data_IF_700898527701
#
_entry.id   IF_700898527701
#
_cell.length_a   1.000
_cell.length_b   1.000
_cell.length_c   1.000
_cell.angle_alpha   90.00
_cell.angle_beta   90.00
_cell.angle_gamma   90.00
#
_symmetry.space_group_name_H-M   'P 1'
#
loop_
_entity.id
_entity.type
_entity.pdbx_description
1 polymer ?
#
# COMPACT_ATOMS: atom_id res chain seq x y z
N UNK A 1 12.63 0.98 8.38
CA UNK A 1 11.32 1.43 8.68
C UNK A 1 12.17 3.11 8.76
N UNK A 2 12.91 3.84 8.40
CA UNK A 2 13.28 5.17 7.94
C UNK A 2 12.71 5.05 6.68
N UNK A 3 12.34 6.69 6.60
CA UNK A 3 11.40 7.51 5.27
C UNK A 3 13.09 7.67 4.56
N UNK A 4 12.74 8.05 3.33
CA UNK A 4 13.99 9.18 2.18
C UNK A 4 14.33 10.13 2.87
N UNK A 5 13.58 10.87 3.41
CA UNK A 5 14.17 12.05 4.14
C UNK A 5 15.26 11.93 5.83
N UNK A 6 15.99 10.62 5.72
CA UNK A 6 16.75 10.21 6.31
C UNK A 6 16.09 10.36 7.85
N UNK A 7 14.33 10.13 7.90
CA UNK A 7 13.36 10.53 9.29
C UNK A 7 12.89 8.99 9.65
N UNK A 8 12.57 8.87 10.98
CA UNK A 8 11.77 7.87 11.11
C UNK A 8 10.79 7.43 10.95
N UNK A 9 9.41 6.62 11.11
CA UNK A 9 8.39 6.08 10.69
C UNK A 9 7.45 7.26 12.33
N UNK A 10 6.29 7.85 11.75
CA UNK A 10 5.38 8.81 12.62
C UNK A 10 4.57 7.68 14.00
N UNK A 11 4.78 6.83 13.82
CA UNK A 11 3.32 5.56 14.30
C UNK A 11 3.99 6.26 16.14
N UNK A 12 2.70 5.73 16.88
CA UNK A 12 2.26 6.04 18.09
C UNK A 12 3.17 7.05 18.54
N UNK A 13 4.07 7.15 18.84
CA UNK A 13 4.99 8.32 19.83
C UNK A 13 6.24 8.54 19.12
N UNK A 14 6.32 8.02 17.66
CA UNK A 14 7.04 8.62 16.56
C UNK A 14 7.22 10.21 16.54
N UNK A 15 8.14 10.58 16.46
CA UNK A 15 8.69 11.71 16.24
C UNK A 15 9.80 12.20 14.65
N UNK A 16 9.81 13.30 13.87
CA UNK A 16 10.74 12.72 13.13
C UNK A 16 11.85 13.60 13.81
N UNK A 17 12.89 12.48 13.72
CA UNK A 17 13.69 12.62 14.55
C UNK A 17 14.82 12.72 13.08
N UNK A 18 16.06 13.11 13.18
CA UNK A 18 17.44 13.32 12.05
C UNK A 18 17.71 11.79 13.63
N UNK A 19 18.65 10.70 12.70
CA UNK A 19 19.33 9.73 13.72
C UNK A 19 20.45 9.98 13.47
N UNK A 20 21.26 10.51 14.34
CA UNK A 20 22.57 11.11 14.92
C UNK A 20 23.36 10.29 15.19
N UNK A 21 23.31 9.10 15.24
CA UNK A 21 24.38 7.85 15.54
C UNK A 21 24.20 6.53 14.64
N UNK A 22 24.28 6.62 13.80
CA UNK A 22 24.42 5.47 12.85
C UNK A 22 25.82 4.37 12.73
N UNK A 23 26.64 4.92 12.93
CA UNK A 23 28.14 4.49 13.04
C UNK A 23 28.72 3.95 14.17
N UNK A 24 27.76 3.83 15.68
CA UNK A 24 27.96 3.23 16.21
C UNK A 24 27.65 1.68 15.60
N UNK A 25 26.64 1.21 15.77
CA UNK A 25 25.50 0.16 15.57
C UNK A 25 26.71 -0.37 13.94
N UNK A 26 27.12 0.00 13.19
CA UNK A 26 28.62 -0.15 12.32
C UNK A 26 29.53 -0.63 12.75
N UNK A 27 29.72 -0.31 14.38
CA UNK A 27 30.85 -1.04 14.91
C UNK A 27 30.91 -2.69 15.55
N UNK A 28 29.17 -3.04 15.77
CA UNK A 28 29.04 -3.62 16.67
C UNK A 28 28.13 -4.90 15.54
N UNK A 29 28.21 -4.40 14.25
CA UNK A 29 27.18 -5.22 13.43
C UNK A 29 28.10 -4.99 11.48
N UNK A 30 29.28 -5.49 12.00
CA UNK A 30 30.48 -5.10 10.91
C UNK A 30 30.07 -5.78 9.22
N UNK A 31 29.26 -6.43 9.50
CA UNK A 31 28.48 -7.36 8.02
C UNK A 31 27.52 -6.61 7.13
N UNK A 32 26.86 -5.39 8.34
CA UNK A 32 26.04 -4.55 7.81
C UNK A 32 26.62 -3.06 8.12
N UNK A 33 27.75 -2.94 8.39
CA UNK A 33 28.24 -1.59 8.41
C UNK A 33 28.37 -0.44 7.09
N UNK A 34 28.71 -1.60 5.82
CA UNK A 34 28.38 -0.40 4.74
C UNK A 34 26.95 -0.03 4.51
N UNK A 35 25.66 -0.03 4.94
CA UNK A 35 24.13 -0.28 5.12
C UNK A 35 24.06 1.01 6.35
N UNK A 36 24.86 0.33 7.46
CA UNK A 36 24.74 1.12 8.64
C UNK A 36 25.44 2.96 8.60
N UNK A 37 26.55 2.61 7.70
CA UNK A 37 27.40 3.97 7.24
C UNK A 37 27.00 4.49 6.30
N UNK A 38 26.09 3.98 5.36
CA UNK A 38 25.30 4.77 4.45
C UNK A 38 24.44 5.70 5.02
N UNK A 39 23.59 4.92 6.21
CA UNK A 39 23.13 6.04 7.01
C UNK A 39 23.32 6.97 7.88
N UNK A 40 24.56 6.95 8.01
CA UNK A 40 25.21 7.82 8.50
C UNK A 40 26.15 9.12 7.81
N UNK A 41 26.22 8.65 6.32
CA UNK A 41 26.99 9.35 5.24
C UNK A 41 26.19 10.22 4.62
N UNK A 42 24.40 9.89 4.10
CA UNK A 42 23.92 10.07 3.68
C UNK A 42 23.94 11.77 4.35
N UNK A 43 24.25 12.13 5.37
CA UNK A 43 24.22 13.18 6.40
C UNK A 43 24.82 14.15 5.51
N UNK A 44 26.14 13.54 5.00
CA UNK A 44 27.12 14.51 4.41
C UNK A 44 27.30 14.76 2.48
N UNK A 45 26.43 13.44 2.04
CA UNK A 45 26.21 13.85 0.69
C UNK A 45 24.59 12.55 0.47
N UNK A 46 23.56 13.14 0.15
CA UNK A 46 22.38 12.85 -0.15
C UNK A 46 22.13 11.86 -1.33
N UNK A 47 23.44 12.06 -2.12
CA UNK A 47 23.08 11.65 -3.57
C UNK A 47 23.52 10.47 -3.81
N UNK A 48 24.61 10.00 -2.90
CA UNK A 48 25.51 9.26 -3.02
C UNK A 48 25.02 7.89 -3.04
N UNK A 49 24.89 7.18 -4.16
CA UNK A 49 24.19 5.82 -4.45
C UNK A 49 24.87 4.52 -3.99
N UNK A 50 26.63 4.68 -3.72
CA UNK A 50 27.57 3.88 -4.17
C UNK A 50 27.40 2.51 -2.66
N UNK A 51 26.59 3.19 -2.00
CA UNK A 51 26.11 2.29 -0.85
C UNK A 51 25.08 1.88 -0.57
N UNK A 52 23.64 2.33 -0.77
CA UNK A 52 22.27 2.00 -0.90
C UNK A 52 22.37 0.63 -0.29
N UNK A 53 21.30 -0.19 0.08
CA UNK A 53 20.80 -1.07 0.62
C UNK A 53 20.37 -1.79 -0.71
N UNK A 54 20.48 -3.08 -1.10
CA UNK A 54 20.36 -3.79 -2.90
C UNK A 54 19.27 -4.21 -2.31
N UNK A 55 18.23 -4.33 -1.48
CA UNK A 55 16.53 -4.39 -1.48
C UNK A 55 15.98 -3.20 -0.98
N UNK A 56 14.35 -3.17 -1.95
CA UNK A 56 13.62 -2.17 -1.57
C UNK A 56 12.59 -2.31 -0.30
N UNK A 57 11.72 -3.01 -1.08
CA UNK A 57 10.88 -3.15 -0.11
C UNK A 57 10.34 -4.64 0.67
N UNK A 58 10.48 -4.14 2.12
CA UNK A 58 10.36 -5.01 3.49
C UNK A 58 9.25 -4.76 4.22
N UNK A 59 9.21 -6.29 4.63
CA UNK A 59 8.23 -6.70 5.63
C UNK A 59 8.99 -7.50 7.10
N UNK A 60 9.03 -6.16 7.76
CA UNK A 60 10.15 -6.64 9.37
C UNK A 60 8.90 -6.46 10.00
N UNK A 61 8.97 -8.20 9.91
CA UNK A 61 8.26 -9.45 11.30
C UNK A 61 6.69 -9.52 11.41
N UNK A 62 5.80 -9.18 10.41
CA UNK A 62 4.76 -9.26 10.50
C UNK A 62 3.71 -7.94 10.65
N UNK A 63 4.06 -6.92 11.84
CA UNK A 63 3.71 -5.85 12.04
C UNK A 63 4.10 -4.53 11.15
N UNK A 64 4.80 -4.76 10.01
CA UNK A 64 4.61 -3.52 9.18
C UNK A 64 5.21 -4.20 7.69
N UNK A 65 4.58 -3.25 6.82
CA UNK A 65 5.36 -3.42 5.48
C UNK A 65 5.49 -2.13 5.30
N UNK A 66 6.88 -2.05 4.46
CA UNK A 66 7.73 -0.70 3.75
C UNK A 66 7.84 -0.89 2.52
N UNK A 67 7.43 -0.53 1.63
CA UNK A 67 7.25 0.10 -0.37
C UNK A 67 8.60 0.95 -0.20
N UNK A 68 9.23 0.57 -1.39
CA UNK A 68 9.86 1.99 -1.62
C UNK A 68 10.54 1.26 -2.93
N UNK A 69 10.66 2.82 -3.76
CA UNK A 69 11.52 2.63 -5.03
C UNK A 69 12.81 2.56 -5.48
N UNK A 70 13.34 2.84 -3.86
CA UNK A 70 14.75 3.04 -3.86
C UNK A 70 14.99 3.51 -2.43
N UNK A 71 16.41 4.39 -2.35
CA UNK A 71 16.85 4.50 -1.23
C UNK A 71 17.24 6.31 -0.99
N UNK A 72 17.51 6.84 -2.45
CA UNK A 72 17.49 8.36 -2.47
C UNK A 72 16.85 9.32 -1.90
N UNK A 73 16.92 10.39 -1.77
CA UNK A 73 15.38 11.36 -0.89
C UNK A 73 14.54 11.45 -1.85
N UNK A 74 14.23 11.61 -2.96
CA UNK A 74 13.14 11.21 -3.74
C UNK A 74 12.61 10.13 -4.25
N UNK A 75 13.19 9.15 -4.19
CA UNK A 75 12.27 7.87 -4.13
C UNK A 75 11.08 7.83 -3.20
N UNK A 76 9.98 7.03 -3.98
CA UNK A 76 9.11 6.36 -3.34
C UNK A 76 9.04 5.38 -2.20
N UNK A 77 8.25 6.18 -1.05
CA UNK A 77 8.55 5.28 0.28
C UNK A 77 6.93 5.17 0.65
N UNK A 78 6.38 3.95 1.14
CA UNK A 78 4.98 4.01 1.65
C UNK A 78 5.10 3.02 2.83
N UNK A 79 4.94 3.58 4.11
CA UNK A 79 5.32 2.77 5.42
C UNK A 79 3.70 2.10 5.74
N UNK A 80 3.29 1.19 6.23
CA UNK A 80 1.90 0.57 6.67
C UNK A 80 2.68 -0.40 7.78
N UNK A 81 1.27 -0.08 8.75
CA UNK A 81 1.80 -0.61 9.79
C UNK A 81 0.30 -1.93 10.43
N UNK A 82 1.21 -2.78 10.84
CA UNK A 82 0.06 -3.93 11.55
C UNK A 82 0.40 -3.79 13.03
N UNK A 83 -0.71 -4.60 14.21
CA UNK A 83 -0.44 -5.03 14.79
C UNK A 83 -1.02 -6.03 15.63
N UNK A 84 -1.10 -7.24 15.82
CA UNK A 84 -1.98 -8.25 16.34
C UNK A 84 -1.88 -8.10 17.49
N UNK A 85 -1.10 -7.73 18.51
CA UNK A 85 -0.79 -7.60 19.73
C UNK A 85 -1.89 -6.45 20.39
N UNK A 86 -2.22 -6.94 21.76
CA UNK A 86 -2.58 -5.24 22.62
C UNK A 86 -2.00 -4.36 22.70
N UNK A 87 -2.41 -3.14 22.99
CA UNK A 87 -1.22 -2.11 23.07
C UNK A 87 -0.70 -2.42 24.07
N UNK A 88 1.04 -2.33 23.95
CA UNK A 88 2.07 -2.86 24.23
C UNK A 88 2.41 -1.69 25.21
N UNK A 89 2.23 -0.52 25.07
CA UNK A 89 2.43 0.73 25.98
C UNK A 89 1.73 1.99 25.68
N UNK A 90 2.48 2.99 26.84
CA UNK A 90 1.21 4.61 26.55
C UNK A 90 2.08 4.94 25.73
N UNK A 91 2.21 4.50 24.34
CA UNK A 91 2.92 5.29 23.48
C UNK A 91 2.00 4.54 22.01
N UNK A 92 1.27 3.56 22.21
CA UNK A 92 0.64 3.32 20.83
C UNK A 92 -0.57 3.86 21.16
N UNK A 93 -1.37 3.79 19.37
CA UNK A 93 -2.19 4.58 19.17
C UNK A 93 -3.22 2.88 18.16
N UNK A 94 -4.30 3.52 17.90
CA UNK A 94 -5.14 2.84 16.51
C UNK A 94 -4.88 3.02 15.60
N UNK A 95 -3.35 2.85 15.18
CA UNK A 95 -3.02 3.08 13.90
C UNK A 95 -3.07 2.06 13.03
N UNK A 96 -3.50 0.86 13.40
CA UNK A 96 -3.28 -0.45 12.41
C UNK A 96 -3.65 -0.57 11.55
N UNK A 97 -3.56 -0.54 9.76
CA UNK A 97 -3.99 -0.50 8.69
C UNK A 97 -3.43 1.04 8.03
N UNK A 98 -3.36 2.00 9.33
CA UNK A 98 -2.59 3.50 8.99
C UNK A 98 -1.21 3.20 7.77
N UNK A 99 -1.24 4.18 6.93
CA UNK A 99 -0.29 4.28 6.17
C UNK A 99 0.45 5.46 6.09
N UNK A 100 1.82 5.81 5.98
CA UNK A 100 2.18 7.19 5.55
C UNK A 100 2.66 7.38 4.12
N UNK A 101 3.01 8.41 2.92
CA UNK A 101 3.47 8.22 2.24
C UNK A 101 4.36 9.51 1.54
N UNK A 102 5.42 9.27 1.37
CA UNK A 102 6.63 10.30 1.01
C UNK A 102 7.19 9.48 -0.37
N UNK A 103 7.43 10.78 -1.25
CA UNK A 103 7.79 10.77 -2.47
C UNK A 103 8.18 12.20 -3.17
N UNK A 104 9.02 11.83 -4.05
CA UNK A 104 9.87 13.58 -4.76
C UNK A 104 10.45 14.18 -3.87
N UNK A 105 11.14 13.57 -2.49
CA UNK A 105 11.39 14.64 -1.32
C UNK A 105 10.18 15.35 -0.12
N UNK A 106 8.93 14.51 -0.44
CA UNK A 106 7.76 15.79 0.23
C UNK A 106 6.79 14.28 1.00
N UNK A 107 6.70 14.62 1.94
CA UNK A 107 5.94 13.93 2.87
C UNK A 107 4.56 14.31 2.22
N UNK A 108 3.42 13.35 1.25
CA UNK A 108 2.00 13.40 0.85
C UNK A 108 1.18 13.07 1.55
N UNK A 109 1.04 12.24 2.81
CA UNK A 109 0.58 11.49 3.32
C UNK A 109 1.03 11.01 4.58
N UNK A 110 0.46 11.84 6.05
CA UNK A 110 1.47 11.98 7.24
C UNK A 110 0.40 11.47 8.36
N UNK A 111 1.36 10.73 8.90
CA UNK A 111 0.91 10.24 10.36
C UNK A 111 0.68 11.16 11.32
N UNK A 112 -0.52 11.71 12.11
CA UNK A 112 -0.67 12.98 12.98
C UNK A 112 0.16 12.68 13.88
N UNK A 113 0.99 12.19 14.30
CA UNK A 113 2.21 11.72 15.67
C UNK A 113 1.77 12.31 17.18
N UNK A 114 2.48 12.37 17.39
CA UNK A 114 2.41 12.08 19.18
C UNK A 114 1.37 13.30 19.97
N UNK A 115 -0.05 12.67 20.18
CA UNK A 115 -0.74 13.65 21.00
C UNK A 115 -0.52 14.33 22.35
N UNK A 116 0.65 13.68 22.86
CA UNK A 116 0.85 13.99 24.57
C UNK A 116 1.70 15.44 24.84
N UNK A 117 1.90 15.88 23.97
CA UNK A 117 1.92 17.73 24.06
C UNK A 117 1.01 18.14 24.27
N UNK A 118 -0.36 17.95 23.89
CA UNK A 118 -1.52 18.49 24.26
C UNK A 118 -2.42 18.10 25.65
N UNK A 119 -2.04 17.19 26.52
CA UNK A 119 -2.19 16.54 27.38
C UNK A 119 -3.01 17.75 28.76
N UNK A 120 -2.08 18.46 28.97
CA UNK A 120 -2.52 19.89 30.16
C UNK A 120 -3.12 20.81 29.29
N UNK A 121 -2.92 20.88 27.65
CA UNK A 121 -3.31 22.49 27.38
C UNK A 121 -4.32 22.30 26.23
N UNK A 122 -5.12 21.16 25.40
CA UNK A 122 -6.24 20.95 25.14
C UNK A 122 -6.30 19.34 24.80
N UNK A 123 -6.66 18.35 25.68
CA UNK A 123 -7.51 17.23 25.66
C UNK A 123 -7.94 16.54 24.26
N UNK A 124 -8.70 17.84 24.02
CA UNK A 124 -9.42 17.23 22.73
C UNK A 124 -8.59 17.26 21.62
N UNK A 125 -7.13 18.15 21.11
CA UNK A 125 -6.63 17.40 20.62
C UNK A 125 -5.71 16.63 20.82
N UNK A 126 -5.13 16.06 21.66
CA UNK A 126 -4.54 14.61 22.32
C UNK A 126 -5.48 13.88 21.79
N UNK A 127 -6.72 13.65 22.16
CA UNK A 127 -7.94 12.35 21.90
C UNK A 127 -7.86 12.30 20.47
N UNK A 128 -7.55 13.47 19.37
CA UNK A 128 -7.85 13.28 18.11
C UNK A 128 -6.83 12.57 17.58
N UNK A 129 -5.31 13.09 17.87
CA UNK A 129 -3.83 12.20 17.67
C UNK A 129 -3.67 11.35 18.08
N UNK A 130 -5.09 10.43 18.87
CA UNK A 130 -4.70 8.80 19.52
C UNK A 130 -5.87 8.22 19.10
N UNK A 131 -6.78 8.66 17.94
CA UNK A 131 -8.14 8.28 17.63
C UNK A 131 -7.61 7.61 16.08
N UNK A 132 -8.21 6.65 15.88
CA UNK A 132 -7.84 6.54 14.40
C UNK A 132 -8.64 7.34 13.45
N UNK A 133 -9.29 8.61 13.65
CA UNK A 133 -9.78 9.48 12.79
C UNK A 133 -8.40 10.27 12.61
N UNK A 134 -7.40 10.28 13.26
CA UNK A 134 -6.58 11.11 13.25
C UNK A 134 -4.97 10.78 11.87
N UNK A 135 -5.36 9.06 11.48
CA UNK A 135 -4.58 8.12 10.67
C UNK A 135 -5.30 8.05 9.51
N UNK A 136 -4.35 7.57 8.49
CA UNK A 136 -5.17 6.95 6.79
C UNK A 136 -5.77 5.75 6.95
N UNK A 137 -6.62 5.62 7.70
CA UNK A 137 -7.58 5.10 7.35
C UNK A 137 -8.92 4.79 7.37
N UNK A 138 -9.85 3.21 7.54
CA UNK A 138 -11.17 3.36 7.35
C UNK A 138 -11.64 3.60 8.60
N UNK A 139 -12.84 4.57 9.36
CA UNK A 139 -13.51 4.04 10.43
C UNK A 139 -14.60 4.11 10.13
N UNK A 140 -15.54 3.67 11.08
CA UNK A 140 -17.24 3.73 10.98
C UNK A 140 -17.80 5.01 11.77
N UNK A 141 -18.49 5.19 11.50
CA UNK A 141 -19.42 7.03 11.79
C UNK A 141 -20.91 6.55 12.02
N UNK A 142 -21.29 7.12 12.95
CA UNK A 142 -22.81 7.26 14.06
C UNK A 142 -23.09 8.68 13.61
N UNK A 143 -23.59 9.07 12.92
CA UNK A 143 -24.32 10.35 12.81
C UNK A 143 -25.06 11.09 13.71
N UNK A 144 -25.99 10.37 14.79
CA UNK A 144 -26.74 10.14 15.71
C UNK A 144 -25.79 10.82 17.13
N UNK A 145 -24.67 9.99 17.25
CA UNK A 145 -23.56 10.12 17.86
C UNK A 145 -22.83 11.53 17.98
N UNK A 146 -22.79 11.66 17.03
CA UNK A 146 -21.63 13.03 16.66
C UNK A 146 -20.08 12.39 17.03
N UNK A 147 -20.14 11.16 17.23
CA UNK A 147 -19.01 10.60 17.95
C UNK A 147 -18.47 9.37 17.30
N UNK A 148 -17.18 8.72 16.76
CA UNK A 148 -16.40 7.87 16.30
C UNK A 148 -16.87 6.73 16.42
N UNK A 149 -17.15 5.58 16.08
CA UNK A 149 -17.39 4.53 16.25
C UNK A 149 -16.34 3.69 16.11
N UNK A 150 -15.60 3.79 17.25
CA UNK A 150 -14.82 2.03 17.47
C UNK A 150 -13.32 2.69 18.72
N UNK A 151 -12.54 2.06 18.59
CA UNK A 151 -11.55 2.00 19.66
C UNK A 151 -10.98 3.47 20.40
N UNK A 152 -12.21 3.93 21.34
CA UNK A 152 -11.40 4.81 22.27
C UNK A 152 -9.96 4.47 22.12
N UNK A 153 -8.92 5.29 22.19
CA UNK A 153 -7.57 4.89 22.90
C UNK A 153 -8.10 4.59 24.54
N UNK A 154 -7.57 3.48 25.24
CA UNK A 154 -7.60 3.49 26.48
C UNK A 154 -6.54 2.84 26.65
N UNK A 155 -5.91 3.36 27.60
CA UNK A 155 -4.64 2.99 28.13
C UNK A 155 -4.70 1.86 28.92
N UNK A 156 -5.46 0.91 28.37
CA UNK A 156 -5.66 -0.50 29.26
C UNK A 156 -4.71 -1.04 28.21
N UNK A 157 -3.88 -2.27 28.53
CA UNK A 157 -2.47 -3.17 28.02
C UNK A 157 -3.16 -4.32 27.75
N UNK A 158 -4.36 -4.37 27.96
CA UNK A 158 -4.85 -5.96 27.96
C UNK A 158 -6.13 -5.22 26.65
N UNK A 159 -6.18 -4.40 26.16
CA UNK A 159 -7.27 -4.16 25.17
C UNK A 159 -6.20 -4.16 23.65
N UNK A 160 -7.14 -4.91 22.97
CA UNK A 160 -6.48 -5.27 21.30
C UNK A 160 -7.23 -4.23 20.71
N UNK A 161 -6.57 -3.11 20.12
CA UNK A 161 -6.82 -1.96 19.20
C UNK A 161 -6.98 -2.14 17.92
N UNK A 162 -8.11 -2.30 17.06
CA UNK A 162 -8.09 -3.02 16.22
C UNK A 162 -7.13 -3.72 15.06
N UNK A 163 -7.03 -4.82 15.70
CA UNK A 163 -6.05 -6.22 15.39
C UNK A 163 -5.85 -5.86 13.86
N UNK A 164 -4.32 -5.68 12.86
CA UNK A 164 -4.41 -6.13 11.80
C UNK A 164 -2.98 -7.09 11.30
N UNK A 165 -3.63 -8.02 11.00
CA UNK A 165 -2.25 -9.00 10.74
C UNK A 165 -1.84 -8.82 9.48
N UNK A 166 -0.20 -8.44 9.19
CA UNK A 166 0.18 -9.13 7.81
C UNK A 166 -0.18 -10.27 7.32
N UNK A 167 -0.71 -10.88 6.03
CA UNK A 167 -1.11 -12.64 6.09
C UNK A 167 -0.64 -12.87 4.73
N UNK A 168 -0.17 -11.97 3.60
CA UNK A 168 0.34 -12.32 2.47
C UNK A 168 1.00 -11.52 2.42
N UNK A 169 2.27 -11.41 1.86
CA UNK A 169 3.59 -10.40 1.56
C UNK A 169 4.32 -11.11 0.15
N UNK A 170 4.41 -10.09 -0.99
CA UNK A 170 5.07 -10.42 -2.47
C UNK A 170 5.78 -9.65 -2.62
N UNK A 171 7.15 -9.78 -2.79
CA UNK A 171 7.79 -8.74 -3.10
C UNK A 171 8.84 -9.10 -4.13
N UNK A 172 8.22 -8.85 -5.15
CA UNK A 172 9.23 -8.25 -6.83
C UNK A 172 10.08 -7.34 -6.78
N UNK A 173 10.55 -7.20 -8.17
CA UNK A 173 11.33 -6.12 -8.28
C UNK A 173 10.65 -5.11 -9.23
N UNK A 174 9.74 -5.14 -9.78
CA UNK A 174 9.04 -4.26 -10.55
C UNK A 174 7.80 -4.08 -9.17
N UNK A 175 7.43 -4.77 -9.33
CA UNK A 175 5.95 -4.97 -8.29
C UNK A 175 5.56 -5.12 -6.94
N UNK A 176 5.23 -4.89 -6.11
CA UNK A 176 5.32 -5.48 -4.44
C UNK A 176 3.78 -5.50 -3.67
N UNK A 177 3.98 -6.44 -3.05
CA UNK A 177 2.27 -6.45 -2.05
C UNK A 177 1.79 -6.89 -1.23
N UNK A 178 0.87 -6.36 -0.56
CA UNK A 178 0.86 -6.92 0.74
C UNK A 178 -1.19 -7.01 1.07
N UNK A 179 -1.37 -7.85 1.49
CA UNK A 179 -2.27 -8.10 2.36
C UNK A 179 -2.46 -8.09 4.05
N UNK A 180 -3.52 -7.04 4.45
CA UNK A 180 -3.45 -7.53 6.09
C UNK A 180 -5.00 -7.31 6.22
N UNK A 181 -5.01 -8.37 6.96
CA UNK A 181 -6.71 -8.68 7.44
C UNK A 181 -6.65 -8.02 9.17
N UNK A 182 -8.14 -7.59 9.30
CA UNK A 182 -8.18 -7.06 10.53
C UNK A 182 -9.90 -6.56 10.83
N UNK A 183 -10.21 -6.17 11.71
CA UNK A 183 -11.36 -5.54 12.42
C UNK A 183 -11.09 -4.60 12.67
N UNK A 184 -12.42 -3.44 12.26
CA UNK A 184 -12.69 -2.09 12.79
C UNK A 184 -13.83 -2.36 14.05
N UNK A 185 -12.89 -2.16 15.32
CA UNK A 185 -13.44 -2.54 16.58
C UNK A 185 -14.97 -1.30 16.92
N UNK A 186 -15.77 -2.02 17.15
CA UNK A 186 -17.13 -1.21 17.72
C UNK A 186 -17.45 -0.48 19.21
N UNK A 187 -16.34 -0.34 19.66
CA UNK A 187 -16.46 0.17 20.99
C UNK A 187 -15.58 -1.14 21.62
N UNK A 188 -16.21 -1.15 23.28
CA UNK A 188 -15.85 -2.33 23.84
C UNK A 188 -16.37 -3.54 23.70
N UNK A 189 -17.15 -3.79 22.60
CA UNK A 189 -17.95 -4.98 22.27
C UNK A 189 -17.64 -5.62 21.38
N UNK A 190 -17.35 -7.09 21.64
CA UNK A 190 -17.40 -8.14 19.99
C UNK A 190 -19.00 -8.03 19.07
N UNK A 191 -18.52 -7.17 17.91
CA UNK A 191 -19.26 -7.18 16.96
C UNK A 191 -18.57 -5.79 16.01
N UNK A 192 -17.76 -6.45 15.28
CA UNK A 192 -16.73 -5.72 14.49
C UNK A 192 -17.15 -5.37 13.10
N UNK A 193 -16.99 -4.49 12.66
CA UNK A 193 -16.89 -4.31 10.74
C UNK A 193 -15.21 -5.63 10.66
N UNK A 194 -15.27 -6.57 9.79
CA UNK A 194 -14.41 -7.40 8.91
C UNK A 194 -13.40 -6.16 7.81
N UNK A 195 -12.13 -5.86 8.28
CA UNK A 195 -11.27 -4.93 7.51
C UNK A 195 -10.06 -5.88 7.01
N UNK A 196 -10.09 -5.83 5.49
CA UNK A 196 -8.74 -6.31 4.73
C UNK A 196 -8.38 -5.17 4.01
N UNK A 197 -7.04 -4.74 4.24
CA UNK A 197 -6.53 -3.35 3.18
C UNK A 197 -5.62 -4.28 2.51
N UNK A 198 -5.80 -4.55 1.00
CA UNK A 198 -4.12 -4.96 0.15
C UNK A 198 -3.74 -3.56 -0.63
N UNK A 199 -2.06 -3.66 -0.92
CA UNK A 199 -1.63 -2.89 -1.17
C UNK A 199 -0.91 -3.13 -1.97
N UNK A 200 -0.86 -2.91 -3.46
CA UNK A 200 -0.01 -3.06 -4.71
C UNK A 200 0.37 -2.03 -4.93
N UNK A 201 2.03 -1.92 -4.89
CA UNK A 201 2.90 -1.24 -5.37
C UNK A 201 3.29 -1.35 -7.16
N UNK A 202 2.85 -1.05 -7.66
CA UNK A 202 2.96 -0.85 -9.54
C UNK A 202 4.28 0.09 -10.07
N UNK A 203 5.11 -0.78 -10.54
CA UNK A 203 5.86 -0.32 -11.50
C UNK A 203 7.02 0.37 -10.72
N UNK A 204 6.49 0.40 -9.14
CA UNK A 204 7.62 1.07 -8.00
C UNK A 204 7.06 2.61 -8.52
N UNK A 205 6.02 2.70 -8.83
CA UNK A 205 5.77 4.17 -9.45
C UNK A 205 4.61 4.88 -8.48
N UNK A 206 3.79 3.92 -8.58
CA UNK A 206 2.09 4.37 -7.57
C UNK A 206 1.32 3.55 -6.95
N UNK A 207 0.38 3.15 -5.81
CA UNK A 207 -0.09 2.33 -5.31
C UNK A 207 -1.31 2.25 -5.07
N UNK A 208 -2.14 1.57 -5.57
CA UNK A 208 -3.22 0.95 -5.90
C UNK A 208 -3.59 0.30 -3.95
N UNK A 209 -4.39 0.92 -3.33
CA UNK A 209 -5.18 0.79 -1.95
C UNK A 209 -6.53 0.19 -2.22
N UNK A 210 -6.48 -1.23 -1.65
CA UNK A 210 -7.72 -1.78 -1.49
C UNK A 210 -8.30 -2.42 -0.16
N UNK A 211 -9.45 -1.56 0.45
CA UNK A 211 -9.83 -1.75 1.23
C UNK A 211 -11.63 -2.42 1.13
N UNK A 212 -11.34 -3.72 1.32
CA UNK A 212 -12.60 -4.27 1.54
C UNK A 212 -13.48 -4.65 3.09
N UNK A 213 -14.50 -4.19 3.53
CA UNK A 213 -15.34 -3.66 4.28
C UNK A 213 -16.53 -4.61 4.87
N UNK A 214 -16.55 -5.83 5.59
CA UNK A 214 -18.01 -6.48 5.68
C UNK A 214 -18.58 -6.59 7.17
N UNK A 215 -19.37 -5.99 7.26
CA UNK A 215 -20.56 -5.59 8.21
C UNK A 215 -21.81 -6.32 8.91
N UNK A 216 -22.28 -7.27 7.51
CA UNK A 216 -23.83 -7.80 7.83
C UNK A 216 -24.95 -6.86 7.87
N UNK A 217 -24.62 -5.55 8.03
CA UNK A 217 -25.69 -4.65 7.85
C UNK A 217 -25.64 -2.68 7.35
N UNK A 218 -26.09 -1.99 7.21
CA UNK A 218 -25.39 -0.97 6.56
C UNK A 218 -24.82 0.01 7.73
N UNK A 219 -23.66 0.04 7.35
CA UNK A 219 -22.54 1.26 8.24
C UNK A 219 -22.31 2.17 7.31
N UNK A 220 -21.56 3.34 7.97
CA UNK A 220 -21.48 4.65 6.90
C UNK A 220 -19.98 4.38 7.16
N UNK A 221 -19.00 4.18 6.72
CA UNK A 221 -17.60 3.75 6.30
C UNK A 221 -17.25 5.35 5.98
N UNK A 222 -16.04 5.53 6.54
CA UNK A 222 -14.95 6.88 6.01
C UNK A 222 -14.06 6.29 6.10
N UNK A 223 -13.02 6.37 4.56
CA UNK A 223 -12.09 6.22 4.53
C UNK A 223 -10.86 7.64 4.38
N UNK A 224 -9.74 7.68 5.11
CA UNK A 224 -9.37 9.33 5.65
C UNK A 224 -8.28 8.96 4.98
N UNK A 225 -7.44 10.50 4.25
CA UNK A 225 -6.05 11.02 4.01
C UNK A 225 -5.80 12.37 4.20
N UNK A 226 -4.99 12.52 4.94
CA UNK A 226 -3.90 13.20 6.01
C UNK A 226 -3.22 13.76 5.13
N UNK A 227 -3.14 14.51 4.86
CA UNK A 227 -2.03 15.69 3.29
C UNK A 227 -1.06 16.29 4.54
N UNK A 228 -0.12 15.78 3.66
CA UNK A 228 1.46 16.38 4.33
C UNK A 228 1.99 17.49 3.33
N UNK A 229 3.06 17.86 3.50
CA UNK A 229 4.15 18.64 2.83
C UNK A 229 5.57 18.29 2.85
N UNK A 230 5.82 19.78 2.53
CA UNK A 230 7.55 19.77 3.18
C UNK A 230 7.76 19.55 4.76
N UNK A 231 8.34 18.97 5.20
CA UNK A 231 8.49 18.48 6.24
C UNK A 231 8.65 19.22 7.43
N UNK A 232 8.84 20.59 6.29
CA UNK A 232 9.32 21.98 7.65
C UNK A 232 7.98 22.64 8.05
N UNK A 233 7.17 22.54 7.52
CA UNK A 233 5.81 23.50 7.32
C UNK A 233 4.50 22.67 6.97
N UNK A 234 4.30 21.34 6.67
CA UNK A 234 3.32 20.46 6.01
C UNK A 234 2.03 21.53 5.31
N UNK A 235 2.57 22.43 4.53
CA UNK A 235 1.73 22.87 3.46
C UNK A 235 1.30 22.99 2.33
N UNK A 236 -0.10 22.97 1.77
CA UNK A 236 -0.20 22.56 0.22
C UNK A 236 -1.55 22.93 0.13
N UNK A 237 -2.39 22.81 -1.04
CA UNK A 237 -3.12 23.25 -1.75
C UNK A 237 -4.32 22.22 -1.52
N UNK A 238 -5.34 21.69 -1.32
CA UNK A 238 -6.47 20.64 -1.62
C UNK A 238 -6.99 21.16 -2.76
N UNK A 239 -7.44 20.05 -4.05
CA UNK A 239 -8.77 20.19 -4.95
C UNK A 239 -9.78 18.84 -4.64
N UNK A 240 -10.73 19.15 -4.38
CA UNK A 240 -12.08 18.46 -4.17
C UNK A 240 -12.42 18.14 -5.50
N UNK A 241 -12.74 16.93 -5.61
CA UNK A 241 -13.59 16.03 -6.59
C UNK A 241 -15.02 17.36 -6.73
N UNK A 242 -15.26 17.65 -8.24
CA UNK A 242 -16.42 18.15 -8.34
C UNK A 242 -17.79 17.13 -8.89
N UNK A 243 -17.37 15.75 -9.28
CA UNK A 243 -17.65 14.46 -9.19
C UNK A 243 -17.13 13.21 -8.80
N UNK A 244 -18.17 12.19 -8.67
CA UNK A 244 -17.26 10.76 -7.72
C UNK A 244 -16.50 10.29 -8.09
N UNK A 245 -16.14 10.60 -9.18
CA UNK A 245 -15.40 9.47 -10.17
C UNK A 245 -14.25 10.83 -10.50
N UNK A 246 -14.09 11.81 -10.05
CA UNK A 246 -12.81 13.06 -10.28
C UNK A 246 -12.03 12.26 -9.22
N UNK A 247 -10.36 12.79 -9.29
CA UNK A 247 -9.77 12.64 -8.38
C UNK A 247 -9.59 13.71 -7.00
N UNK A 248 -9.01 13.46 -5.76
CA UNK A 248 -8.72 14.75 -5.16
C UNK A 248 -7.49 14.93 -5.42
N UNK A 249 -6.93 16.36 -5.45
CA UNK A 249 -5.58 16.71 -6.08
C UNK A 249 -4.94 17.77 -4.75
N UNK A 250 -3.99 16.77 -3.90
CA UNK A 250 -3.11 17.69 -3.43
C UNK A 250 -1.81 18.12 -3.78
N UNK A 251 -1.65 19.55 -3.72
CA UNK A 251 -0.35 20.26 -4.40
C UNK A 251 0.14 20.82 -3.21
N UNK A 252 1.85 20.53 -3.37
CA UNK A 252 2.92 20.87 -2.49
C UNK A 252 4.49 21.20 -2.91
N UNK A 253 5.60 21.44 -2.21
CA UNK A 253 6.45 21.48 -2.98
C UNK A 253 7.73 20.60 -2.02
N UNK A 254 8.79 20.08 -2.86
CA UNK A 254 9.91 19.45 -2.08
C UNK A 254 10.67 20.70 -1.52
N UNK A 255 11.89 19.64 -0.82
CA UNK A 255 12.72 20.80 -0.04
C UNK A 255 13.41 21.59 -0.99
N UNK A 256 13.61 21.39 -2.65
CA UNK A 256 14.32 22.04 -3.31
C UNK A 256 13.45 23.56 -4.17
N UNK A 257 11.76 23.28 -3.68
CA UNK A 257 11.26 24.07 -4.08
C UNK A 257 10.01 23.93 -5.11
N UNK A 258 10.34 22.72 -5.57
CA UNK A 258 9.72 22.16 -6.88
C UNK A 258 8.26 21.90 -6.77
N UNK A 259 7.89 21.73 -7.75
CA UNK A 259 5.92 21.67 -6.98
C UNK A 259 5.89 19.89 -7.49
N UNK A 260 5.37 19.30 -6.40
CA UNK A 260 4.72 17.70 -6.17
C UNK A 260 3.62 17.48 -5.58
N UNK A 261 2.96 16.56 -6.59
CA UNK A 261 1.61 16.15 -6.02
C UNK A 261 0.74 14.78 -5.90
N UNK A 262 0.18 14.54 -4.79
CA UNK A 262 -1.06 13.24 -4.83
C UNK A 262 -2.09 13.53 -5.65
N UNK A 263 -2.36 12.69 -6.54
CA UNK A 263 -3.46 12.28 -6.90
C UNK A 263 -4.12 10.84 -6.24
N UNK A 264 -5.49 11.14 -5.77
CA UNK A 264 -6.23 10.22 -5.05
C UNK A 264 -7.60 9.83 -5.51
N UNK A 265 -7.52 8.63 -6.52
CA UNK A 265 -8.80 8.56 -6.99
C UNK A 265 -9.35 7.55 -6.30
N UNK A 266 -10.72 7.69 -6.27
CA UNK A 266 -11.48 6.40 -6.35
C UNK A 266 -11.70 5.82 -6.89
N UNK A 267 -12.02 4.47 -7.32
CA UNK A 267 -12.34 3.72 -8.84
C UNK A 267 -13.29 3.17 -8.11
N UNK A 268 -14.34 3.78 -7.88
CA UNK A 268 -15.30 2.87 -7.31
C UNK A 268 -16.41 3.50 -6.56
N UNK A 269 -17.70 3.11 -6.69
CA UNK A 269 -19.18 3.63 -5.97
C UNK A 269 -19.17 4.85 -6.49
N UNK A 270 -20.11 5.79 -5.83
CA UNK A 270 -20.66 6.86 -5.42
C UNK A 270 -20.15 7.80 -4.10
N UNK A 271 -18.70 7.91 -3.71
CA UNK A 271 -18.11 7.99 -2.69
C UNK A 271 -18.47 9.59 -2.13
N UNK A 272 -19.14 10.17 -1.17
CA UNK A 272 -18.64 11.76 -1.01
C UNK A 272 -17.82 12.01 -0.29
N UNK A 273 -17.19 13.18 -0.62
CA UNK A 273 -16.12 13.95 0.04
C UNK A 273 -16.01 15.07 1.01
N UNK A 274 -15.50 14.90 1.85
CA UNK A 274 -15.74 16.39 2.65
C UNK A 274 -14.07 16.55 3.10
N UNK A 275 -13.81 17.54 3.32
CA UNK A 275 -12.37 18.44 3.39
C UNK A 275 -12.61 18.76 4.83
N UNK A 276 -11.59 18.46 6.02
CA UNK A 276 -11.54 18.96 7.67
C UNK A 276 -10.11 19.41 7.43
N UNK A 277 -9.77 20.16 8.49
CA UNK A 277 -8.54 20.29 9.09
C UNK A 277 -8.26 19.66 11.10
N UNK A 278 -7.32 19.01 10.84
CA UNK A 278 -7.06 18.39 12.06
C UNK A 278 -5.94 18.61 12.95
N UNK A 279 -5.35 18.46 14.10
CA UNK A 279 -3.85 18.68 14.29
C UNK A 279 -2.97 17.89 13.79
N UNK A 280 -2.01 17.86 13.97
CA UNK A 280 -0.73 17.33 13.93
C UNK A 280 0.47 17.92 14.87
N UNK A 281 1.30 16.62 15.14
CA UNK A 281 2.22 17.20 16.05
C UNK A 281 3.55 15.86 15.49
N UNK A 282 3.86 15.56 14.49
CA UNK A 282 4.68 14.87 14.21
C UNK A 282 6.38 15.95 14.94
N UNK A 283 6.53 16.98 15.37
CA UNK A 283 8.14 17.28 15.62
C UNK A 283 7.88 17.85 16.83
N UNK A 284 8.33 17.18 18.23
CA UNK A 284 8.67 17.58 19.34
C UNK A 284 8.22 18.88 19.37
N UNK A 285 7.07 19.53 20.14
CA UNK A 285 6.81 20.69 20.90
C UNK A 285 6.25 22.08 19.36
N UNK A 286 5.68 21.51 18.41
CA UNK A 286 5.53 21.88 17.38
C UNK A 286 3.95 21.60 16.96
N UNK A 287 2.85 22.40 16.85
CA UNK A 287 1.50 22.35 16.56
C UNK A 287 1.04 22.56 15.54
N UNK A 288 0.19 22.43 15.00
CA UNK A 288 -0.63 22.96 13.65
C UNK A 288 -1.64 21.86 13.21
N UNK A 289 -2.29 22.65 12.46
CA UNK A 289 -3.25 21.73 12.03
C UNK A 289 -3.13 21.14 10.39
N UNK A 290 -3.66 20.30 9.83
CA UNK A 290 -3.01 19.99 8.30
C UNK A 290 -4.61 19.83 8.03
N UNK A 291 -4.81 19.50 6.87
CA UNK A 291 -5.61 19.46 6.07
C UNK A 291 -5.94 17.50 5.79
N UNK A 292 -6.77 17.60 5.37
CA UNK A 292 -7.30 15.92 5.43
C UNK A 292 -8.80 15.55 4.83
N UNK A 293 -9.24 14.63 3.90
CA UNK A 293 -9.92 14.45 3.02
C UNK A 293 -10.81 12.97 3.89
N UNK A 294 -12.16 12.79 4.10
CA UNK A 294 -13.05 12.03 4.58
C UNK A 294 -13.39 11.09 2.95
N UNK A 295 -13.46 10.10 2.68
CA UNK A 295 -14.35 9.42 1.30
C UNK A 295 -15.11 8.70 2.19
N UNK A 296 -16.76 9.02 2.08
CA UNK A 296 -17.80 8.40 2.66
C UNK A 296 -18.44 7.45 1.84
N UNK A 297 -19.31 6.27 2.69
CA UNK A 297 -20.17 5.96 1.55
C UNK A 297 -21.24 5.10 2.65
N UNK A 298 -22.07 4.51 2.66
CA UNK A 298 -23.27 4.33 3.23
C UNK A 298 -23.63 2.76 2.93
N UNK A 299 -22.94 1.73 3.16
CA UNK A 299 -23.36 -0.48 3.16
C UNK A 299 -23.14 -0.76 3.97
N UNK A 300 -23.24 -2.13 3.45
CA UNK A 300 -23.03 -3.54 4.52
C UNK A 300 -21.94 -4.22 3.90
N UNK A 301 -21.48 -4.13 3.13
CA UNK A 301 -20.32 -4.13 2.48
C UNK A 301 -19.95 -3.50 1.31
N UNK A 302 -18.75 -3.03 1.35
CA UNK A 302 -17.65 -1.72 0.33
C UNK A 302 -16.43 -1.85 0.16
N UNK A 303 -15.66 -1.91 -1.14
CA UNK A 303 -14.52 -1.73 -1.80
C UNK A 303 -13.97 -0.13 -1.88
N UNK A 304 -13.29 0.22 -1.39
CA UNK A 304 -12.24 1.25 -1.91
C UNK A 304 -11.40 0.69 -2.48
N UNK A 305 -11.20 0.92 -3.95
CA UNK A 305 -10.01 0.76 -4.55
C UNK A 305 -9.61 1.98 -4.83
N UNK A 306 -8.64 2.25 -4.24
CA UNK A 306 -7.98 3.97 -4.11
C UNK A 306 -6.63 4.05 -4.88
N UNK A 307 -5.95 4.44 -5.85
CA UNK A 307 -5.29 5.07 -6.47
C UNK A 307 -4.50 6.29 -5.62
N UNK A 308 -2.84 5.99 -5.71
CA UNK A 308 -2.52 6.87 -4.77
C UNK A 308 -1.00 6.98 -5.86
N UNK A 309 -1.32 8.41 -6.93
CA UNK A 309 -0.17 8.83 -7.74
C UNK A 309 0.22 9.37 -7.51
N UNK A 310 1.73 9.47 -6.61
CA UNK A 310 2.55 10.78 -6.56
C UNK A 310 3.16 11.40 -7.83
N UNK A 311 3.68 12.09 -8.52
CA UNK A 311 4.12 12.83 -9.24
C UNK A 311 4.69 14.79 -9.17
N UNK A 312 5.84 14.63 -9.36
CA UNK A 312 6.20 15.74 -9.57
C UNK A 312 6.61 16.57 -10.80
N UNK A 313 6.16 18.15 -10.81
CA UNK A 313 6.33 18.98 -11.78
C UNK A 313 4.80 18.94 -12.16
N UNK A 314 3.84 20.08 -12.43
CA UNK A 314 2.56 20.22 -12.16
C UNK A 314 2.04 19.92 -14.43
N UNK A 315 2.85 20.09 -15.07
CA UNK A 315 2.43 19.59 -16.44
C UNK A 315 2.29 17.95 -16.67
N UNK A 316 2.59 17.42 -16.28
CA UNK A 316 2.37 16.37 -16.05
C UNK A 316 1.54 14.78 -15.17
N UNK A 317 0.31 15.49 -15.08
CA UNK A 317 -0.81 14.58 -14.36
C UNK A 317 -0.81 13.51 -14.63
N UNK A 318 -0.53 12.10 -13.68
CA UNK A 318 -1.04 10.89 -14.32
C UNK A 318 -3.02 10.92 -14.03
N UNK A 319 -3.25 10.27 -15.20
CA UNK A 319 -4.72 10.52 -15.13
C UNK A 319 -5.40 8.68 -15.14
N UNK A 320 -6.40 8.55 -14.31
CA UNK A 320 -6.58 7.00 -14.11
C UNK A 320 -7.61 7.38 -14.77
N UNK A 321 -7.69 6.32 -15.78
CA UNK A 321 -9.50 6.58 -16.58
C UNK A 321 -10.12 5.20 -16.72
N UNK A 322 -11.76 5.42 -15.85
CA UNK A 322 -12.12 4.00 -15.64
C UNK A 322 -13.19 3.86 -16.97
N UNK A 323 -12.31 2.57 -17.86
CA UNK A 323 -12.20 2.31 -19.28
C UNK A 323 -14.11 1.68 -18.95
N UNK A 324 -14.27 0.92 -18.09
CA UNK A 324 -15.27 0.04 -18.13
C UNK A 324 -15.77 0.27 -16.46
N UNK A 325 -17.23 0.13 -15.47
CA UNK A 325 -17.37 0.42 -14.66
C UNK A 325 -19.00 -0.64 -14.57
N UNK A 326 -19.02 -1.87 -13.64
CA UNK A 326 -20.05 -3.03 -13.55
C UNK A 326 -20.09 -2.54 -12.28
N UNK A 327 -21.56 -3.01 -11.71
CA UNK A 327 -21.30 -3.97 -10.73
C UNK A 327 -20.66 -4.16 -9.80
N UNK A 328 -19.61 -5.55 -10.48
CA UNK A 328 -18.96 -6.87 -9.61
C UNK A 328 -17.63 -6.12 -10.63
N UNK A 329 -17.31 -5.70 -11.62
CA UNK A 329 -16.04 -4.99 -12.16
C UNK A 329 -15.91 -3.90 -12.38
N UNK A 330 -14.15 -3.31 -12.26
CA UNK A 330 -13.86 -1.87 -12.81
C UNK A 330 -12.07 -2.63 -13.52
N UNK A 331 -12.84 -1.48 -15.31
CA UNK A 331 -11.46 -1.77 -15.50
C UNK A 331 -11.02 -0.30 -15.55
N UNK A 332 -9.72 0.00 -15.34
CA UNK A 332 -9.11 1.12 -15.31
C UNK A 332 -7.51 0.78 -15.77
N UNK A 333 -7.65 2.30 -16.50
CA UNK A 333 -6.20 2.75 -17.35
C UNK A 333 -5.50 3.82 -16.34
N UNK A 334 -4.46 3.43 -16.21
CA UNK A 334 -3.22 4.25 -15.44
C UNK A 334 -2.62 4.91 -16.51
N UNK A 335 -2.48 6.04 -17.09
CA UNK A 335 -1.01 6.81 -18.30
C UNK A 335 -0.13 6.72 -17.10
N UNK A 336 1.46 5.91 -16.75
CA UNK A 336 2.27 6.71 -16.44
C UNK A 336 3.57 7.18 -17.53
N UNK A 337 3.84 8.34 -18.00
CA UNK A 337 4.48 9.04 -18.72
C UNK A 337 4.34 8.38 -20.62
N UNK A 338 2.89 8.01 -20.47
CA UNK A 338 2.71 7.48 -21.79
C UNK A 338 2.80 6.48 -22.21
N UNK A 339 2.95 5.40 -21.29
CA UNK A 339 3.13 4.06 -20.71
C UNK A 339 1.98 3.62 -19.92
N UNK A 340 0.32 3.56 -20.28
CA UNK A 340 -0.73 2.54 -20.20
C UNK A 340 -0.77 1.57 -19.19
N UNK A 341 -1.01 1.08 -18.38
CA UNK A 341 -0.68 0.03 -17.49
C UNK A 341 -3.04 -0.33 -17.20
N UNK A 342 -3.03 -1.38 -17.32
CA UNK A 342 -4.83 -1.63 -17.09
C UNK A 342 -4.93 -2.49 -15.70
N UNK A 343 -5.88 -2.27 -14.80
CA UNK A 343 -5.78 -2.72 -13.56
C UNK A 343 -7.92 -2.97 -13.94
N UNK A 344 -7.76 -4.71 -13.89
CA UNK A 344 -9.04 -5.10 -13.60
C UNK A 344 -9.41 -5.18 -11.98
N UNK A 345 -10.44 -4.63 -11.61
CA UNK A 345 -10.88 -4.56 -9.82
C UNK A 345 -11.98 -4.81 -9.78
N UNK A 346 -11.94 -6.35 -9.38
CA UNK A 346 -13.22 -7.15 -9.14
C UNK A 346 -13.70 -7.13 -7.58
N UNK A 347 -14.73 -6.76 -7.55
CA UNK A 347 -15.82 -6.50 -5.93
C UNK A 347 -16.12 -8.84 -5.68
N UNK A 348 -16.31 -9.29 -6.97
CA UNK A 348 -16.83 -10.55 -6.73
C UNK A 348 -15.86 -11.69 -7.28
N UNK A 349 -15.83 -12.90 -6.63
CA UNK A 349 -15.18 -13.66 -7.11
C UNK A 349 -15.86 -14.35 -8.95
N UNK A 350 -15.70 -13.97 -9.86
CA UNK A 350 -15.93 -14.62 -11.08
C UNK A 350 -14.74 -14.04 -12.32
N UNK A 351 -15.04 -14.65 -13.43
CA UNK A 351 -14.09 -14.52 -14.23
C UNK A 351 -15.02 -13.73 -15.12
N UNK A 352 -13.89 -12.19 -15.07
CA UNK A 352 -14.66 -11.46 -16.14
C UNK A 352 -13.99 -10.88 -16.87
N UNK A 353 -14.23 -10.75 -18.43
CA UNK A 353 -13.81 -11.36 -19.61
C UNK A 353 -14.07 -9.45 -20.05
N UNK A 354 -13.25 -8.72 -20.38
CA UNK A 354 -12.47 -7.06 -21.25
C UNK A 354 -12.31 -7.81 -22.52
N UNK A 355 -12.36 -6.75 -22.98
CA UNK A 355 -11.97 -6.87 -24.24
C UNK A 355 -10.46 -7.05 -24.74
N UNK A 356 -9.69 -6.62 -23.44
CA UNK A 356 -7.79 -6.87 -23.58
C UNK A 356 -7.35 -8.02 -22.54
N UNK A 357 -8.44 -7.69 -21.63
CA UNK A 357 -7.98 -8.76 -20.27
C UNK A 357 -9.10 -9.96 -19.99
N UNK A 358 -8.90 -10.73 -18.81
CA UNK A 358 -10.14 -11.37 -18.47
C UNK A 358 -9.33 -12.01 -17.05
N UNK A 359 -10.29 -11.76 -16.24
CA UNK A 359 -9.16 -12.40 -15.22
C UNK A 359 -10.48 -12.88 -14.26
N UNK A 360 -10.30 -13.62 -13.18
CA UNK A 360 -11.22 -13.96 -11.65
C UNK A 360 -10.78 -13.44 -10.37
N UNK A 361 -9.53 -12.57 -10.57
CA UNK A 361 -8.80 -11.88 -9.63
C UNK A 361 -9.45 -10.97 -9.04
N UNK A 362 -9.62 -10.80 -8.09
CA UNK A 362 -9.88 -9.54 -6.84
C UNK A 362 -9.88 -8.63 -7.48
N UNK A 363 -7.55 -8.40 -7.42
CA UNK A 363 -6.75 -7.25 -8.24
C UNK A 363 -6.36 -8.17 -9.28
N UNK A 364 -6.09 -7.58 -10.39
CA UNK A 364 -5.11 -7.86 -11.15
C UNK A 364 -4.34 -6.52 -12.26
N UNK A 365 -3.34 -6.22 -12.60
CA UNK A 365 -2.66 -5.68 -13.43
C UNK A 365 -1.97 -6.14 -14.11
N UNK A 366 -1.54 -5.18 -15.29
CA UNK A 366 -0.85 -5.29 -16.55
C UNK A 366 -0.81 -4.26 -17.17
N UNK A 367 1.01 -4.42 -17.68
CA UNK A 367 1.40 -3.48 -19.11
C UNK A 367 1.29 -4.19 -20.39
N UNK A 368 0.39 -4.99 -20.39
CA UNK A 368 0.39 -6.51 -21.62
C UNK A 368 1.29 -6.69 -22.36
N UNK A 369 2.15 -6.30 -21.98
CA UNK A 369 3.99 -6.66 -22.64
C UNK A 369 5.13 -7.00 -22.07
N UNK A 370 5.08 -6.59 -20.47
CA UNK A 370 6.32 -6.98 -19.35
C UNK A 370 5.88 -7.00 -18.34
N UNK A 371 4.92 -7.47 -17.72
CA UNK A 371 4.77 -8.03 -16.88
C UNK A 371 3.16 -8.33 -16.11
N UNK A 372 2.77 -9.40 -15.36
CA UNK A 372 1.26 -9.68 -14.85
C UNK A 372 1.54 -9.72 -13.60
N UNK A 373 0.48 -9.29 -12.63
CA UNK A 373 0.01 -9.09 -11.28
C UNK A 373 -1.38 -9.97 -11.26
N UNK A 374 -1.62 -10.37 -10.19
CA UNK A 374 -2.87 -11.21 -9.65
C UNK A 374 -3.01 -11.41 -8.39
N UNK A 375 -3.72 -11.07 -7.90
CA UNK A 375 -4.06 -11.29 -6.35
C UNK A 375 -5.98 -12.05 -6.05
N UNK A 376 -5.62 -12.71 -5.04
CA UNK A 376 -6.85 -13.73 -4.78
C UNK A 376 -7.87 -13.80 -6.09
N UNK A 377 -6.97 -14.59 -7.30
CA UNK A 377 -7.50 -15.36 -8.73
C UNK A 377 -7.06 -16.62 -8.50
N UNK A 378 -7.31 -17.32 -10.13
CA UNK A 378 -7.04 -18.05 -10.30
C UNK A 378 -6.81 -17.97 -11.84
N UNK A 379 -7.05 -16.92 -12.79
CA UNK A 379 -6.72 -16.68 -14.34
C UNK A 379 -6.52 -15.51 -14.46
N UNK A 380 -5.52 -14.83 -15.38
CA UNK A 380 -5.22 -13.57 -15.77
C UNK A 380 -4.93 -14.06 -17.20
N UNK A 381 -5.33 -13.79 -17.95
CA UNK A 381 -5.49 -13.95 -19.62
C UNK A 381 -5.52 -12.47 -20.32
N UNK A 382 -4.51 -11.85 -21.29
CA UNK A 382 -3.69 -10.78 -22.05
C UNK A 382 -4.64 -11.15 -23.61
N UNK A 383 -4.76 -10.18 -24.23
CA UNK A 383 -5.17 -10.35 -25.98
C UNK A 383 -4.32 -10.44 -26.44
N UNK A 384 -2.52 -9.70 -26.10
CA UNK A 384 -1.33 -10.34 -27.27
C UNK A 384 -0.35 -10.63 -26.20
N UNK A 385 -0.65 -10.94 -24.59
CA UNK A 385 0.29 -11.00 -23.94
C UNK A 385 0.37 -12.81 -23.21
N UNK A 386 1.26 -12.74 -22.20
CA UNK A 386 1.12 -13.85 -21.49
C UNK A 386 -0.12 -13.77 -20.98
N UNK A 387 -0.62 -15.46 -20.35
CA UNK A 387 -1.69 -15.78 -19.68
C UNK A 387 -1.00 -16.71 -18.30
N UNK A 388 -1.80 -16.63 -17.61
CA UNK A 388 -1.79 -17.51 -16.24
C UNK A 388 -2.69 -18.38 -15.87
N UNK A 389 -3.13 -19.49 -15.55
CA UNK A 389 -4.33 -20.25 -15.12
C UNK A 389 -3.32 -21.30 -14.01
N UNK A 390 -4.73 -21.22 -12.66
CA UNK A 390 -3.62 -21.90 -11.15
C UNK A 390 -5.30 -23.19 -11.34
N UNK A 391 -4.75 -23.99 -11.02
CA UNK A 391 -5.86 -25.11 -10.63
C UNK A 391 -6.46 -24.89 -9.09
N UNK A 392 -5.81 -23.67 -8.51
CA UNK A 392 -6.44 -23.47 -7.30
C UNK A 392 -6.16 -21.72 -7.11
N UNK A 393 -7.05 -21.19 -6.46
CA UNK A 393 -6.68 -19.89 -6.30
C UNK A 393 -5.65 -19.14 -5.36
N UNK A 394 -4.85 -18.28 -6.19
CA UNK A 394 -3.61 -17.48 -5.41
C UNK A 394 -3.28 -16.40 -4.34
N UNK A 395 -3.48 -16.43 -3.60
CA UNK A 395 -3.23 -15.50 -2.79
C UNK A 395 -2.54 -13.74 -3.49
N UNK A 396 -1.28 -14.48 -4.40
CA UNK A 396 -0.64 -13.55 -4.59
C UNK A 396 0.09 -14.26 -5.79
N UNK A 397 0.05 -13.38 -7.15
CA UNK A 397 1.34 -13.44 -8.13
C UNK A 397 1.78 -12.58 -8.73
N UNK A 398 2.96 -12.19 -8.64
CA UNK A 398 3.67 -11.65 -9.64
C UNK A 398 3.99 -12.10 -10.41
N UNK A 399 4.72 -11.32 -12.10
CA UNK A 399 5.19 -12.50 -13.41
C UNK A 399 5.77 -10.99 -14.12
N UNK A 400 6.98 -11.14 -14.60
CA UNK A 400 7.81 -10.41 -15.61
C UNK A 400 7.96 -11.27 -17.03
N UNK A 401 8.13 -11.27 -17.44
CA UNK A 401 7.96 -10.94 -18.91
C UNK A 401 9.35 -10.35 -20.06
N UNK A 402 10.26 -11.00 -19.95
CA UNK A 402 11.50 -10.77 -20.83
C UNK A 402 11.95 -11.67 -21.85
N UNK A 403 13.65 -11.59 -21.98
CA UNK A 403 13.70 -12.45 -22.21
C UNK A 403 13.48 -13.78 -21.63
N UNK A 404 13.74 -13.93 -20.28
CA UNK A 404 13.39 -14.90 -19.53
C UNK A 404 11.37 -15.02 -18.77
N UNK A 405 10.76 -15.54 -18.51
CA UNK A 405 9.78 -15.23 -17.74
C UNK A 405 10.43 -15.35 -16.01
N UNK A 406 10.37 -14.64 -15.23
CA UNK A 406 10.53 -14.77 -13.94
C UNK A 406 9.01 -14.56 -12.93
N UNK A 407 8.84 -15.25 -11.81
CA UNK A 407 7.46 -15.20 -11.00
C UNK A 407 7.98 -15.35 -9.31
N UNK A 408 6.59 -14.39 -8.55
CA UNK A 408 7.10 -14.57 -7.49
C UNK A 408 5.34 -15.43 -7.02
N UNK A 409 5.46 -15.80 -6.56
CA UNK A 409 3.91 -16.41 -5.81
C UNK A 409 3.87 -16.23 -3.86
N UNK A 410 2.84 -16.27 -3.39
CA UNK A 410 2.34 -16.47 -2.25
C UNK A 410 1.25 -17.42 -2.12
N UNK A 411 1.31 -18.13 -1.25
CA UNK A 411 -0.04 -19.17 -1.11
C UNK A 411 -0.15 -19.86 0.26
N UNK A 412 -1.41 -20.07 0.35
CA UNK A 412 -1.79 -20.90 1.24
C UNK A 412 -1.63 -23.07 0.75
N UNK A 413 -1.12 -23.61 1.80
CA UNK A 413 -0.22 -25.10 1.52
C UNK A 413 -0.85 -25.90 0.46
N UNK A 414 -1.99 -25.85 -0.11
CA UNK A 414 -2.30 -26.75 -1.33
C UNK A 414 -1.78 -27.18 -2.43
N UNK A 415 -1.56 -28.70 -3.11
CA UNK A 415 -0.90 -28.53 -4.67
C UNK A 415 -1.64 -27.73 -5.25
N UNK A 416 -1.12 -26.87 -5.87
CA UNK A 416 -1.75 -26.18 -7.10
C UNK A 416 -0.71 -26.49 -8.52
N UNK A 417 -1.23 -26.86 -9.49
CA UNK A 417 -0.96 -26.78 -11.08
C UNK A 417 -0.92 -25.35 -11.59
N UNK A 418 0.66 -24.34 -11.33
CA UNK A 418 0.66 -23.25 -12.13
C UNK A 418 0.40 -23.67 -14.02
N UNK A 419 -0.34 -22.83 -14.89
CA UNK A 419 -0.13 -23.14 -16.27
C UNK A 419 -0.34 -21.35 -16.79
N UNK A 420 1.28 -21.64 -17.25
CA UNK A 420 1.54 -20.28 -17.98
C UNK A 420 2.00 -20.01 -19.63
N UNK A 421 1.01 -19.51 -19.99
CA UNK A 421 1.63 -19.38 -21.84
C UNK A 421 2.86 -18.53 -21.81
N UNK A 422 3.76 -18.81 -23.20
CA UNK A 422 4.89 -18.17 -23.27
C UNK A 422 5.46 -18.74 -25.02
N UNK A 423 5.42 -17.83 -25.68
CA UNK A 423 5.84 -17.74 -27.03
C UNK A 423 7.07 -18.23 -27.61
N UNK A 424 7.64 -19.19 -26.80
CA UNK A 424 9.12 -19.71 -27.01
C UNK A 424 9.81 -20.97 -25.49
N UNK A 425 9.46 -21.99 -26.62
CA UNK A 425 10.02 -23.63 -26.09
C UNK A 425 10.88 -23.22 -24.67
N UNK A 426 10.25 -23.59 -23.52
CA UNK A 426 11.48 -23.39 -22.53
C UNK A 426 12.65 -24.11 -22.55
N UNK A 427 14.20 -23.99 -22.18
CA UNK A 427 14.91 -24.11 -22.28
C UNK A 427 15.55 -24.95 -20.65
N UNK A 428 14.99 -24.09 -19.90
CA UNK A 428 15.24 -24.81 -18.35
C UNK A 428 13.91 -23.81 -17.33
N UNK A 429 13.49 -24.44 -16.69
CA UNK A 429 12.31 -24.56 -15.76
C UNK A 429 13.23 -24.38 -14.05
N UNK A 430 13.49 -23.01 -13.52
CA UNK A 430 14.07 -22.84 -12.35
C UNK A 430 12.67 -22.73 -11.40
N UNK A 431 13.04 -23.69 -10.17
CA UNK A 431 11.65 -23.34 -8.89
C UNK A 431 12.27 -23.44 -8.30
N UNK A 432 12.25 -22.06 -7.02
CA UNK A 432 13.09 -21.85 -5.35
C UNK A 432 14.68 -21.83 -5.63
N UNK A 433 14.87 -21.31 -6.85
CA UNK A 433 16.73 -21.57 -7.41
C UNK A 433 17.37 -23.28 -7.81
N UNK A 434 16.40 -23.77 -8.14
CA UNK A 434 16.46 -25.32 -8.18
C UNK A 434 15.65 -25.76 -9.52
N UNK A 435 17.26 -26.26 -10.87
CA UNK A 435 16.35 -26.94 -11.91
C UNK A 435 15.30 -27.75 -12.02
N UNK A 436 14.25 -28.08 -12.37
CA UNK A 436 13.51 -29.03 -12.54
C UNK A 436 12.99 -29.65 -13.84
N UNK A 437 12.95 -30.80 -13.85
CA UNK A 437 12.56 -31.50 -15.63
C UNK A 437 10.69 -32.18 -14.85
N UNK A 438 10.03 -31.59 -13.72
CA UNK A 438 8.78 -31.67 -13.40
C UNK A 438 7.93 -30.68 -14.19
N UNK A 439 7.97 -30.38 -15.47
CA UNK A 439 7.27 -29.97 -16.54
C UNK A 439 6.74 -30.42 -17.41
N UNK A 440 6.06 -30.00 -18.28
CA UNK A 440 5.54 -30.43 -19.33
C UNK A 440 5.63 -28.99 -20.68
N UNK A 441 5.84 -29.02 -21.82
CA UNK A 441 5.40 -28.56 -23.07
C UNK A 441 4.72 -28.59 -23.85
N UNK A 442 3.27 -27.74 -24.03
CA UNK A 442 2.59 -28.02 -25.47
C UNK A 442 2.70 -27.17 -26.47
N UNK A 443 2.81 -27.83 -27.89
CA UNK A 443 3.41 -26.81 -28.92
C UNK A 443 1.75 -26.15 -29.49
N UNK A 444 2.09 -25.52 -29.00
CA UNK A 444 0.74 -23.97 -29.90
C UNK A 444 0.18 -23.14 -29.00
N UNK A 445 0.23 -23.67 -27.42
CA UNK A 445 -0.03 -22.23 -26.60
C UNK A 445 1.24 -22.26 -24.77
N UNK A 446 2.02 -23.12 -25.07
CA UNK A 446 3.56 -23.22 -24.27
C UNK A 446 3.25 -22.97 -22.86
N UNK A 447 2.64 -24.09 -22.16
CA UNK A 447 2.04 -24.27 -21.02
C UNK A 447 3.30 -24.91 -19.98
N UNK A 448 3.98 -24.13 -19.46
CA UNK A 448 4.67 -25.06 -17.94
C UNK A 448 3.40 -25.42 -17.16
N UNK A 449 3.64 -26.69 -16.42
CA UNK A 449 2.83 -27.01 -15.39
C UNK A 449 3.77 -27.05 -14.15
N UNK A 450 3.70 -26.76 -13.07
CA UNK A 450 4.53 -27.00 -11.56
C UNK A 450 3.60 -27.62 -10.64
N UNK A 451 4.38 -28.67 -10.53
CA UNK A 451 4.14 -29.63 -9.54
C UNK A 451 4.21 -29.06 -8.00
N UNK A 452 3.81 -29.83 -6.85
CA UNK A 452 3.17 -28.67 -6.20
C UNK A 452 3.76 -28.51 -4.59
N UNK A 453 4.86 -28.25 -5.00
CA UNK A 453 6.02 -27.71 -3.52
C UNK A 453 5.65 -26.45 -3.24
N UNK A 454 5.49 -26.02 -1.97
CA UNK A 454 5.55 -24.62 -2.02
C UNK A 454 6.46 -23.46 -2.88
N UNK A 455 6.22 -23.44 -3.70
CA UNK A 455 6.98 -22.40 -4.47
C UNK A 455 6.99 -21.08 -4.45
N UNK A 456 7.79 -20.64 -3.76
CA UNK A 456 8.32 -18.98 -4.08
C UNK A 456 8.45 -18.12 -4.78
N UNK A 457 9.23 -18.87 -5.83
CA UNK A 457 9.62 -18.40 -6.71
C UNK A 457 9.39 -19.03 -8.15
N UNK A 458 9.50 -19.04 -9.22
CA UNK A 458 9.91 -19.39 -10.48
C UNK A 458 10.37 -18.86 -11.44
N UNK A 459 11.50 -19.39 -12.28
CA UNK A 459 12.31 -18.75 -13.89
C UNK A 459 12.34 -19.51 -15.06
N UNK A 460 11.61 -19.46 -15.55
CA UNK A 460 12.00 -19.92 -17.08
C UNK A 460 12.73 -19.25 -18.24
N UNK A 461 13.67 -19.90 -18.78
CA UNK A 461 14.59 -18.97 -19.71
C UNK A 461 14.16 -19.92 -21.05
#
# INVERSE_FOLDING_TARGET
LMMPSGHGLLYGTGWLTTVPKHNLMAMYVPEAAAEYEWFSDRQLDPDDSSYTPAYTTIAPGGDAMIFRSGWLPDDTWLGLIGRTEPAASSHSQPDQMSLSLMSHGALLLLDPGDGRSYRSTDPAKENWLQSIEGHNNVVIYDDDLQEYVGPQFQWDFDVLLDPAEVVTTLIGDTNSFVKMEGSILEGLAQGGTDHDRRILFVENEFFLVHDHLVSGEDKKYRQQWHFGGPITSGDGTLTLPAAADEPILWETTNPDGEDVALTVQNVGGDPTYYEFAGPTNYKGGQTWDHTYVRVAVLADEYHYFTLLLPWLGIDSEPIATVLEDDDDLRLVEVDLNGEPIQLALNTTQGVVALDTLASDALLSASDDATWLFLAEGSILETDTGPAVWSSCHLDALNMEVGANLQGWLDREPLPCTLEVTWDTSPTLVIVDGVATDDWTWDEGLGTVTLDPAPLESFSIE
#
